data_IF_843753666547
#
_entry.id   IF_843753666547
#
_cell.length_a   1.000
_cell.length_b   1.000
_cell.length_c   1.000
_cell.angle_alpha   90.00
_cell.angle_beta   90.00
_cell.angle_gamma   90.00
#
_symmetry.space_group_name_H-M   'P 1'
#
loop_
_entity.id
_entity.type
_entity.pdbx_description
1 polymer ?
#
# COMPACT_ATOMS: atom_id res chain seq x y z
N UNK A 1 14.82 9.75 15.50
CA UNK A 1 13.39 8.76 15.92
C UNK A 1 12.58 8.83 14.32
N UNK A 2 11.83 7.98 13.99
CA UNK A 2 10.71 7.70 13.81
C UNK A 2 9.67 8.60 14.40
N UNK A 3 8.63 9.47 13.89
CA UNK A 3 7.13 10.09 14.47
C UNK A 3 6.47 8.88 14.69
N UNK A 4 5.99 8.74 15.81
CA UNK A 4 5.26 7.48 15.70
C UNK A 4 3.42 8.29 15.23
N UNK A 5 3.61 9.55 15.19
CA UNK A 5 2.25 10.34 14.57
C UNK A 5 2.11 10.74 12.77
N UNK A 6 3.54 10.16 12.48
CA UNK A 6 3.84 9.70 10.92
C UNK A 6 2.94 8.82 10.10
N UNK A 7 2.20 8.81 9.22
CA UNK A 7 1.51 7.67 8.23
C UNK A 7 2.96 6.73 7.94
N UNK A 8 2.24 5.49 8.08
CA UNK A 8 3.39 4.50 7.45
C UNK A 8 3.85 4.45 6.52
N UNK A 9 3.29 5.15 5.42
CA UNK A 9 4.56 5.25 4.16
C UNK A 9 4.76 6.76 3.63
N UNK A 10 4.60 7.32 5.00
CA UNK A 10 5.55 8.80 4.54
C UNK A 10 6.97 8.48 4.50
N UNK A 11 8.32 8.05 5.33
CA UNK A 11 9.18 7.58 4.84
C UNK A 11 9.30 6.34 4.14
N UNK A 12 9.72 6.15 2.71
CA UNK A 12 9.62 5.17 1.84
C UNK A 12 11.11 4.01 2.02
N UNK A 13 12.39 4.39 2.51
CA UNK A 13 13.16 3.87 3.09
C UNK A 13 12.70 2.92 4.08
N UNK A 14 12.69 3.64 5.22
CA UNK A 14 12.01 2.62 6.21
C UNK A 14 10.65 2.28 6.15
N UNK A 15 9.78 2.33 5.08
CA UNK A 15 8.72 1.43 5.25
C UNK A 15 9.16 0.56 4.31
N UNK A 16 9.90 0.32 3.17
CA UNK A 16 10.40 -1.26 2.79
C UNK A 16 10.75 -1.81 3.54
N UNK A 17 12.02 -1.56 4.78
CA UNK A 17 12.45 -2.73 6.07
C UNK A 17 11.32 -2.91 6.78
N UNK A 18 10.29 -2.12 6.91
CA UNK A 18 8.74 -2.65 7.70
C UNK A 18 7.97 -3.42 6.71
N UNK A 19 7.82 -3.30 5.86
CA UNK A 19 7.27 -4.32 4.23
C UNK A 19 8.10 -5.63 4.44
N UNK A 20 9.31 -5.54 4.76
CA UNK A 20 10.36 -6.87 4.48
C UNK A 20 9.75 -7.74 5.93
N UNK A 21 9.63 -7.48 7.11
CA UNK A 21 9.38 -7.81 8.33
C UNK A 21 8.53 -8.13 8.38
N UNK A 22 6.97 -7.33 8.01
CA UNK A 22 5.65 -8.20 7.85
C UNK A 22 5.77 -9.02 6.81
N UNK A 23 6.62 -9.34 5.75
CA UNK A 23 6.38 -10.46 4.65
C UNK A 23 7.37 -11.82 5.18
N UNK A 24 8.31 -11.73 6.26
CA UNK A 24 9.02 -12.44 7.38
C UNK A 24 8.38 -12.97 8.16
N UNK A 25 7.91 -12.16 8.82
CA UNK A 25 7.14 -12.95 10.38
C UNK A 25 5.25 -13.67 9.68
N UNK A 26 5.50 -13.52 8.08
CA UNK A 26 4.31 -14.27 7.19
C UNK A 26 3.31 -14.08 7.01
N UNK A 27 2.67 -12.51 6.97
CA UNK A 27 1.69 -11.97 6.47
C UNK A 27 1.54 -11.69 5.32
N UNK A 28 0.61 -12.53 4.61
CA UNK A 28 0.26 -12.44 3.11
C UNK A 28 -0.21 -11.45 2.27
N UNK A 29 -0.95 -10.33 3.53
CA UNK A 29 -1.47 -9.70 2.63
C UNK A 29 -1.33 -8.48 3.39
N UNK A 30 -1.26 -6.89 2.57
CA UNK A 30 -1.90 -5.62 3.00
C UNK A 30 -3.12 -4.58 2.25
N UNK A 31 -3.35 -4.23 2.74
CA UNK A 31 -5.12 -3.40 2.38
C UNK A 31 -4.26 -1.74 2.64
N UNK A 32 -4.54 -0.91 1.05
CA UNK A 32 -3.81 0.17 0.91
C UNK A 32 -5.61 0.78 1.18
N UNK A 33 -5.82 1.64 2.01
CA UNK A 33 -6.84 2.55 2.63
C UNK A 33 -6.60 4.01 3.10
N UNK A 34 -6.09 4.66 1.69
CA UNK A 34 -5.57 6.18 2.39
C UNK A 34 -6.76 6.72 1.91
N UNK A 35 -7.08 8.09 2.94
CA UNK A 35 -8.28 9.12 2.62
C UNK A 35 -8.50 9.80 1.50
N UNK A 36 -6.95 10.51 0.92
CA UNK A 36 -7.11 10.73 -0.12
C UNK A 36 -7.32 10.31 -1.33
N UNK A 37 -7.66 8.82 -1.49
CA UNK A 37 -8.56 7.98 -2.45
C UNK A 37 -7.91 7.18 -3.96
N UNK A 38 -8.62 7.07 -4.37
CA UNK A 38 -7.88 5.81 -5.47
C UNK A 38 -6.15 6.13 -5.89
N UNK A 39 -5.82 7.39 -6.45
CA UNK A 39 -4.46 7.84 -6.72
C UNK A 39 -3.64 7.69 -5.81
N UNK A 40 -4.09 8.40 -4.48
CA UNK A 40 -2.88 7.91 -3.84
C UNK A 40 -2.76 6.36 -3.19
N UNK A 41 -3.70 6.15 -2.89
CA UNK A 41 -3.83 4.39 -3.04
C UNK A 41 -3.13 3.60 -3.97
N UNK A 42 -3.25 3.93 -5.35
CA UNK A 42 -2.42 3.28 -6.30
C UNK A 42 -0.78 3.86 -6.21
N UNK A 43 -0.55 4.95 -5.66
CA UNK A 43 1.08 5.23 -5.75
C UNK A 43 1.49 4.46 -4.33
N UNK A 44 1.04 4.31 -3.91
CA UNK A 44 1.31 3.79 -2.06
C UNK A 44 1.41 2.11 -2.19
N UNK A 45 0.13 2.06 -3.23
CA UNK A 45 0.17 0.42 -3.71
C UNK A 45 1.77 -0.30 -4.66
N UNK A 46 1.88 0.36 -5.93
CA UNK A 46 3.30 0.49 -5.99
C UNK A 46 4.33 0.32 -5.68
N UNK A 47 4.85 1.44 -4.99
CA UNK A 47 5.57 1.56 -4.15
C UNK A 47 6.18 0.47 -3.07
N UNK A 48 4.76 -0.48 -2.57
CA UNK A 48 4.71 -1.23 -1.45
C UNK A 48 5.66 -2.47 -2.73
N UNK A 49 4.59 -2.34 -4.06
CA UNK A 49 5.16 -3.76 -4.73
C UNK A 49 6.15 -3.53 -4.98
N UNK A 50 7.15 -2.41 -5.27
CA UNK A 50 8.52 -2.64 -5.32
C UNK A 50 9.56 -3.18 -4.58
N UNK A 51 8.91 -3.52 -3.39
CA UNK A 51 9.90 -3.70 -2.27
C UNK A 51 9.67 -5.21 -1.84
N UNK A 52 8.47 -5.74 -1.50
CA UNK A 52 7.75 -6.85 -1.29
C UNK A 52 7.71 -8.01 -2.63
N UNK A 53 8.20 -8.97 -1.97
CA UNK A 53 8.24 -10.26 -3.16
C UNK A 53 7.59 -11.15 -3.49
N UNK A 54 6.02 -11.35 -1.86
CA UNK A 54 5.24 -12.35 -1.68
C UNK A 54 4.13 -11.84 -1.42
N UNK A 55 3.92 -10.34 -1.19
CA UNK A 55 3.19 -9.53 -0.14
C UNK A 55 2.30 -9.36 -1.25
N UNK A 56 0.49 -10.24 -0.94
CA UNK A 56 -0.52 -9.34 -1.87
C UNK A 56 -0.82 -8.03 -1.85
N UNK A 57 -1.23 -7.20 -2.39
CA UNK A 57 -1.53 -5.92 -2.03
C UNK A 57 -2.72 -5.44 -2.66
N UNK A 58 -3.71 -5.57 -1.77
CA UNK A 58 -5.00 -4.83 -2.09
C UNK A 58 -5.14 -3.22 -1.73
N UNK A 59 -5.77 -2.70 -2.30
CA UNK A 59 -6.60 -1.21 -2.35
C UNK A 59 -8.04 -0.77 -2.83
N UNK A 60 -7.99 -0.11 -1.58
CA UNK A 60 -9.90 0.41 -1.79
C UNK A 60 -9.93 1.40 -2.63
N UNK A 61 -11.08 1.51 -2.88
CA UNK A 61 -11.71 2.97 -3.67
C UNK A 61 -13.23 2.85 -3.42
N UNK A 62 -13.42 4.31 -3.68
CA UNK A 62 -14.94 5.00 -3.31
C UNK A 62 -15.11 4.28 -5.06
N UNK A 63 -16.94 4.00 -4.72
CA UNK A 63 -17.75 3.47 -5.48
C UNK A 63 -17.98 4.45 -6.25
N UNK A 64 -17.50 4.13 -7.86
CA UNK A 64 -18.12 5.51 -8.97
C UNK A 64 -16.53 6.39 -9.14
N UNK A 65 -15.65 6.13 -8.42
CA UNK A 65 -13.84 6.94 -8.84
C UNK A 65 -13.65 6.48 -9.87
N UNK A 66 -13.96 5.13 -10.64
CA UNK A 66 -13.20 4.58 -11.79
C UNK A 66 -14.46 3.59 -12.46
N UNK A 67 -14.67 3.73 -12.97
CA UNK A 67 -15.82 2.68 -14.20
C UNK A 67 -15.12 1.16 -14.11
N UNK A 68 -16.31 0.39 -13.99
CA UNK A 68 -15.91 -0.98 -13.24
C UNK A 68 -14.66 -2.13 -14.31
N UNK A 69 -15.28 -1.52 -15.86
CA UNK A 69 -14.13 -2.14 -17.03
C UNK A 69 -12.71 -0.94 -17.04
N UNK A 70 -12.48 0.14 -16.39
CA UNK A 70 -11.08 0.24 -16.16
C UNK A 70 -10.49 -0.49 -15.20
N UNK A 71 -11.27 -0.72 -14.06
CA UNK A 71 -11.05 -1.48 -12.69
C UNK A 71 -10.50 -2.82 -12.75
N UNK A 72 -10.81 -3.26 -13.80
CA UNK A 72 -10.58 -4.47 -14.51
C UNK A 72 -9.60 -5.05 -15.27
N UNK A 73 -9.08 -3.81 -16.12
CA UNK A 73 -8.00 -3.95 -17.10
C UNK A 73 -6.92 -4.04 -16.06
#
# INVERSE_FOLDING_TARGET
PADPTAPFFYDFVETATKLLLIEDIGFQKIVVDDPAGLLTNMDIAARALDRTSSLEIVLTHWAGVIEPTVAAR
#
